data_IF_612963776312
#
_entry.id   IF_612963776312
#
_cell.length_a   1.000
_cell.length_b   1.000
_cell.length_c   1.000
_cell.angle_alpha   90.00
_cell.angle_beta   90.00
_cell.angle_gamma   90.00
#
_symmetry.space_group_name_H-M   'P 1'
#
loop_
_entity.id
_entity.type
_entity.pdbx_description
1 polymer ?
#
# COMPACT_ATOMS: atom_id res chain seq x y z
N UNK A 1 -42.01 -50.92 -27.12
CA UNK A 1 -42.92 -49.87 -25.88
C UNK A 1 -41.51 -49.03 -26.39
N UNK A 2 -41.48 -48.60 -27.38
CA UNK A 2 -42.04 -47.13 -27.75
C UNK A 2 -42.16 -46.61 -26.52
N UNK A 3 -41.71 -44.73 -26.17
CA UNK A 3 -41.30 -43.71 -26.78
C UNK A 3 -40.58 -43.32 -26.27
N UNK A 4 -39.65 -41.90 -26.26
CA UNK A 4 -39.02 -40.65 -26.00
C UNK A 4 -39.57 -39.88 -26.22
N UNK A 5 -39.67 -38.93 -25.74
CA UNK A 5 -40.70 -37.73 -25.33
C UNK A 5 -39.23 -36.86 -25.54
N UNK A 6 -38.71 -35.68 -26.44
CA UNK A 6 -38.03 -34.65 -25.96
C UNK A 6 -38.84 -33.17 -25.31
N UNK A 7 -38.13 -32.30 -24.96
CA UNK A 7 -38.65 -31.33 -24.71
C UNK A 7 -37.20 -29.64 -25.05
N UNK A 8 -36.56 -29.64 -25.99
CA UNK A 8 -36.25 -28.23 -26.15
C UNK A 8 -37.07 -26.74 -25.72
N UNK A 9 -35.82 -26.10 -24.65
CA UNK A 9 -36.38 -24.96 -24.26
C UNK A 9 -36.05 -24.27 -25.91
N UNK A 10 -37.32 -22.87 -26.20
CA UNK A 10 -36.77 -22.02 -27.29
C UNK A 10 -36.30 -20.94 -26.55
N UNK A 11 -35.13 -20.03 -26.87
CA UNK A 11 -34.63 -19.26 -26.82
C UNK A 11 -35.47 -18.06 -27.49
N UNK A 12 -35.97 -17.33 -26.64
CA UNK A 12 -36.68 -16.01 -26.18
C UNK A 12 -35.85 -15.31 -27.27
N UNK A 13 -36.48 -14.20 -28.66
CA UNK A 13 -36.28 -13.09 -29.28
C UNK A 13 -35.77 -12.14 -28.47
N UNK A 14 -34.81 -11.79 -29.00
CA UNK A 14 -33.67 -10.57 -29.43
C UNK A 14 -34.59 -9.23 -29.52
N UNK A 15 -35.43 -8.56 -28.48
CA UNK A 15 -36.03 -7.29 -28.87
C UNK A 15 -34.94 -5.97 -29.33
N UNK A 16 -35.23 -5.50 -30.22
CA UNK A 16 -34.35 -4.75 -30.40
C UNK A 16 -34.39 -3.16 -29.82
N UNK A 17 -32.99 -2.31 -29.18
CA UNK A 17 -32.49 -1.50 -28.70
C UNK A 17 -33.03 -0.39 -29.51
N UNK A 18 -34.04 -0.03 -29.52
CA UNK A 18 -34.49 1.35 -29.82
C UNK A 18 -33.54 2.76 -29.53
N UNK A 19 -32.37 2.87 -30.51
CA UNK A 19 -32.05 4.22 -30.13
C UNK A 19 -32.27 5.67 -30.15
N UNK A 20 -32.93 6.22 -29.01
CA UNK A 20 -33.19 7.70 -29.35
C UNK A 20 -32.47 8.86 -28.85
N UNK A 21 -31.66 9.18 -29.91
CA UNK A 21 -30.56 10.22 -30.05
C UNK A 21 -31.80 11.41 -29.98
N UNK A 22 -31.74 12.21 -29.02
CA UNK A 22 -32.08 13.88 -29.01
C UNK A 22 -31.22 14.64 -28.71
N UNK A 23 -30.61 15.30 -29.51
CA UNK A 23 -29.99 16.22 -29.29
C UNK A 23 -30.27 17.47 -28.83
N UNK A 24 -30.20 17.74 -27.94
CA UNK A 24 -30.30 20.30 -27.38
C UNK A 24 -29.26 20.34 -26.93
N UNK A 25 -28.30 21.63 -27.44
CA UNK A 25 -27.31 22.38 -27.35
C UNK A 25 -28.00 23.25 -26.70
N UNK A 26 -27.11 23.77 -25.89
CA UNK A 26 -26.80 25.36 -25.60
C UNK A 26 -27.25 25.61 -24.33
N UNK A 27 -26.43 26.13 -23.52
CA UNK A 27 -26.38 26.97 -21.96
C UNK A 27 -25.48 27.27 -21.33
N UNK A 28 -24.17 27.72 -21.78
CA UNK A 28 -23.30 28.44 -21.03
C UNK A 28 -23.98 29.52 -20.76
N UNK A 29 -24.35 29.69 -19.54
CA UNK A 29 -23.93 30.76 -18.55
C UNK A 29 -22.66 31.31 -18.68
N UNK A 30 -21.88 31.95 -18.89
CA UNK A 30 -20.92 32.72 -18.60
C UNK A 30 -20.76 33.73 -17.79
N UNK A 31 -20.68 34.00 -16.21
CA UNK A 31 -20.62 35.30 -15.56
C UNK A 31 -19.01 35.37 -15.53
N UNK A 32 -18.89 36.45 -16.26
CA UNK A 32 -18.10 37.19 -16.48
C UNK A 32 -17.41 38.71 -15.20
N UNK A 33 -17.41 37.89 -14.44
CA UNK A 33 -17.11 38.89 -13.43
C UNK A 33 -15.25 38.66 -12.39
N UNK A 34 -14.58 39.77 -13.02
CA UNK A 34 -13.33 40.44 -12.64
C UNK A 34 -12.46 39.88 -12.01
N UNK A 35 -11.43 39.65 -12.04
CA UNK A 35 -10.29 39.27 -10.90
C UNK A 35 -9.54 41.11 -10.41
N UNK A 36 -10.24 41.96 -9.34
CA UNK A 36 -9.61 42.86 -8.57
C UNK A 36 -7.99 42.57 -8.50
N UNK A 37 -6.80 42.82 -9.32
CA UNK A 37 -5.56 43.21 -9.23
C UNK A 37 -5.18 44.38 -8.54
N UNK A 38 -5.42 45.43 -7.50
CA UNK A 38 -4.75 46.58 -7.39
C UNK A 38 -3.95 46.10 -6.07
N UNK A 39 -2.86 45.78 -5.59
CA UNK A 39 -1.81 46.90 -5.07
C UNK A 39 -0.35 46.40 -5.04
N UNK A 40 0.82 47.00 -5.75
CA UNK A 40 1.90 46.75 -5.74
C UNK A 40 1.96 48.21 -4.69
N UNK A 41 3.01 48.37 -4.38
CA UNK A 41 4.48 48.66 -4.40
C UNK A 41 5.57 48.96 -3.22
N UNK A 42 6.97 48.68 -4.24
CA UNK A 42 7.96 49.45 -3.97
C UNK A 42 8.86 48.44 -2.78
N UNK A 43 9.98 48.42 -3.00
CA UNK A 43 11.02 49.05 -2.61
C UNK A 43 12.12 48.03 -1.64
N UNK A 44 12.78 47.36 -1.78
CA UNK A 44 14.86 47.60 -1.34
C UNK A 44 15.01 46.50 -0.62
N UNK A 45 16.07 45.93 -0.25
CA UNK A 45 17.84 46.46 -0.83
C UNK A 45 17.83 44.80 -1.55
N UNK A 46 19.11 45.22 -2.39
CA UNK A 46 20.06 44.39 -3.21
C UNK A 46 21.11 44.24 -2.24
N UNK A 47 21.67 43.19 -1.48
CA UNK A 47 22.99 43.34 -1.04
C UNK A 47 23.49 42.40 -1.11
N UNK A 48 24.90 42.27 -1.08
CA UNK A 48 26.03 41.88 -2.29
C UNK A 48 26.66 40.38 -1.96
N UNK A 49 26.79 39.78 -3.00
CA UNK A 49 27.82 38.93 -3.27
C UNK A 49 28.99 39.14 -2.52
N UNK A 50 29.77 38.78 -1.67
CA UNK A 50 31.05 38.37 -1.69
C UNK A 50 31.56 37.54 -0.49
N UNK A 51 32.29 36.51 -0.41
CA UNK A 51 33.54 35.87 -0.26
C UNK A 51 33.19 35.81 1.19
N UNK A 52 33.53 34.87 2.14
CA UNK A 52 34.10 34.32 2.94
C UNK A 52 35.24 33.46 2.79
N UNK A 53 36.91 34.20 3.11
CA UNK A 53 38.27 33.49 2.70
C UNK A 53 38.05 31.55 3.79
N UNK A 54 38.57 30.83 3.20
CA UNK A 54 39.18 29.70 3.21
C UNK A 54 40.44 30.20 4.53
N UNK A 55 40.41 29.60 5.96
CA UNK A 55 40.99 29.37 6.24
C UNK A 55 42.41 28.55 6.04
N UNK A 56 43.53 29.06 6.07
CA UNK A 56 44.58 28.76 5.85
C UNK A 56 45.08 27.88 6.46
N UNK A 57 45.99 26.62 6.29
CA UNK A 57 46.27 25.75 6.83
C UNK A 57 47.98 26.38 7.78
N UNK A 58 47.80 25.90 8.96
CA UNK A 58 48.75 26.02 10.42
C UNK A 58 49.77 25.19 10.17
N UNK A 59 50.90 25.37 10.56
CA UNK A 59 52.05 24.74 10.18
C UNK A 59 52.04 23.49 10.79
N UNK A 60 52.90 22.64 9.16
CA UNK A 60 53.71 21.54 10.07
C UNK A 60 54.99 21.61 10.69
N UNK A 61 54.67 20.96 12.21
CA UNK A 61 56.06 20.74 12.55
C UNK A 61 56.32 19.38 11.99
N UNK A 62 57.83 19.63 12.12
CA UNK A 62 58.93 18.49 11.82
C UNK A 62 58.99 17.56 12.49
N UNK A 63 58.53 16.72 12.34
CA UNK A 63 59.27 15.36 13.34
C UNK A 63 60.53 15.13 14.29
N UNK A 64 60.36 15.08 15.32
CA UNK A 64 61.58 14.82 16.20
C UNK A 64 62.04 13.41 15.93
N UNK A 65 62.96 13.15 15.62
CA UNK A 65 63.64 11.85 15.67
C UNK A 65 63.59 10.97 16.90
N UNK A 66 63.29 10.16 17.20
CA UNK A 66 63.41 9.15 18.21
C UNK A 66 64.41 8.12 17.95
N UNK A 67 65.66 8.14 18.81
CA UNK A 67 66.90 7.18 18.71
C UNK A 67 66.37 5.77 18.49
N UNK A 68 67.13 4.89 18.02
CA UNK A 68 66.84 3.11 18.13
C UNK A 68 66.54 2.72 19.30
N UNK A 69 65.63 2.30 20.24
CA UNK A 69 65.55 1.66 20.93
C UNK A 69 66.14 0.41 20.43
N UNK A 70 66.77 -0.47 21.29
CA UNK A 70 67.81 -2.04 20.96
C UNK A 70 66.21 -2.80 20.69
N UNK A 71 66.22 -3.52 19.64
CA UNK A 71 65.37 -4.43 19.12
C UNK A 71 64.85 -5.35 20.21
N UNK A 72 64.04 -5.77 20.75
CA UNK A 72 63.49 -6.55 21.81
C UNK A 72 63.47 -8.01 20.78
N UNK A 73 64.15 -9.12 21.28
CA UNK A 73 63.89 -10.81 20.79
C UNK A 73 62.74 -10.71 20.31
N UNK A 74 62.16 -11.36 19.08
CA UNK A 74 60.97 -12.05 19.15
C UNK A 74 60.83 -13.01 20.23
N UNK A 75 59.78 -13.13 20.67
CA UNK A 75 58.68 -13.71 21.35
C UNK A 75 57.95 -14.72 20.63
N UNK A 76 58.13 -16.38 20.93
CA UNK A 76 57.52 -17.19 19.66
C UNK A 76 55.97 -16.99 19.76
N UNK A 77 54.73 -16.45 18.64
CA UNK A 77 53.47 -16.29 18.93
C UNK A 77 52.97 -17.63 19.15
N UNK A 78 52.30 -17.58 20.60
CA UNK A 78 51.04 -18.58 20.50
C UNK A 78 50.25 -19.41 19.79
N UNK A 79 50.17 -20.54 19.78
CA UNK A 79 49.67 -21.26 18.23
C UNK A 79 47.99 -20.54 17.76
N UNK A 80 47.72 -20.54 16.81
CA UNK A 80 46.17 -20.22 16.69
C UNK A 80 45.36 -20.85 17.24
N UNK A 81 44.30 -20.73 18.06
CA UNK A 81 43.20 -21.26 18.50
C UNK A 81 42.44 -21.80 17.90
N UNK A 82 42.15 -23.04 17.35
CA UNK A 82 40.73 -23.15 16.38
C UNK A 82 39.59 -22.70 16.72
N UNK A 83 39.44 -21.88 15.82
CA UNK A 83 37.68 -21.24 15.65
C UNK A 83 37.01 -21.92 15.49
N UNK A 84 35.99 -21.54 16.63
CA UNK A 84 34.48 -22.17 16.87
C UNK A 84 34.06 -22.35 15.52
N UNK A 85 33.29 -23.35 14.80
CA UNK A 85 32.67 -24.11 13.58
C UNK A 85 31.38 -23.54 14.35
N UNK A 86 30.69 -22.49 12.97
CA UNK A 86 29.35 -21.86 12.74
C UNK A 86 28.43 -23.06 13.30
N UNK A 87 27.69 -22.65 14.59
CA UNK A 87 26.15 -22.99 14.74
C UNK A 87 25.34 -23.38 13.72
N UNK A 88 25.12 -24.59 12.66
CA UNK A 88 23.61 -23.83 11.85
C UNK A 88 22.65 -23.03 12.33
N UNK A 89 22.89 -21.97 11.73
CA UNK A 89 21.22 -21.30 11.57
C UNK A 89 19.84 -22.05 11.32
N UNK A 90 19.12 -22.00 12.84
CA UNK A 90 17.75 -22.68 12.21
C UNK A 90 17.19 -22.48 10.92
N UNK A 91 16.81 -22.89 10.10
CA UNK A 91 16.19 -22.74 9.39
C UNK A 91 14.51 -22.08 9.11
N UNK A 92 14.54 -21.08 8.46
CA UNK A 92 12.92 -20.24 8.94
C UNK A 92 12.19 -21.12 8.72
N UNK A 93 11.37 -21.23 10.22
CA UNK A 93 10.14 -22.09 10.20
C UNK A 93 8.97 -21.15 9.56
N UNK A 94 8.69 -22.22 7.95
CA UNK A 94 7.55 -21.66 7.61
C UNK A 94 6.26 -21.53 8.06
N UNK A 95 5.83 -19.71 8.40
CA UNK A 95 4.20 -19.89 9.10
C UNK A 95 3.60 -20.12 8.01
N UNK A 96 2.26 -20.66 8.16
CA UNK A 96 1.37 -21.08 6.89
C UNK A 96 1.43 -19.68 6.38
N UNK A 97 0.47 -19.37 5.10
CA UNK A 97 -0.39 -18.43 4.84
C UNK A 97 -1.72 -18.72 5.66
N UNK A 98 -2.89 -17.53 5.23
CA UNK A 98 -3.44 -17.36 6.42
C UNK A 98 -5.05 -17.39 5.29
N UNK A 99 -5.99 -18.78 4.66
CA UNK A 99 -6.90 -18.30 4.15
C UNK A 99 -8.42 -17.71 4.86
N UNK A 100 -8.94 -17.36 4.31
CA UNK A 100 -10.70 -16.88 5.01
C UNK A 100 -11.06 -15.61 4.38
N UNK A 101 -12.03 -15.74 5.36
CA UNK A 101 -13.35 -13.74 5.10
C UNK A 101 -11.97 -12.77 5.65
N UNK A 102 -12.51 -11.76 5.34
CA UNK A 102 -11.56 -10.44 6.06
C UNK A 102 -13.14 -9.99 6.44
N UNK A 103 -13.26 -10.07 7.61
CA UNK A 103 -14.23 -9.57 8.49
C UNK A 103 -14.59 -8.49 9.03
N UNK A 104 -14.66 -6.84 9.08
CA UNK A 104 -14.86 -5.55 9.19
C UNK A 104 -15.49 -5.63 10.74
N UNK A 105 -14.58 -5.30 11.96
CA UNK A 105 -15.35 -5.30 12.79
C UNK A 105 -16.23 -4.12 13.20
N UNK A 106 -16.31 -2.72 12.58
CA UNK A 106 -17.38 -2.25 12.46
C UNK A 106 -18.80 -2.34 12.22
N UNK A 107 -19.11 -3.69 11.02
CA UNK A 107 -20.30 -4.16 10.65
C UNK A 107 -20.32 -5.28 10.50
N UNK A 108 -19.86 -6.50 10.84
CA UNK A 108 -19.46 -7.79 11.00
C UNK A 108 -19.72 -8.03 9.01
N UNK A 109 -19.06 -7.22 8.67
CA UNK A 109 -19.72 -7.52 6.46
C UNK A 109 -18.40 -8.01 6.27
N UNK A 110 -18.18 -8.71 5.18
CA UNK A 110 -16.73 -9.21 4.68
C UNK A 110 -16.39 -7.96 3.66
N UNK A 111 -15.21 -7.80 3.68
CA UNK A 111 -14.65 -7.21 2.54
C UNK A 111 -14.54 -8.50 1.19
N UNK A 112 -15.05 -7.28 0.41
CA UNK A 112 -15.82 -8.05 -1.32
C UNK A 112 -15.30 -7.45 -2.51
N UNK A 113 -15.12 -8.39 -3.95
CA UNK A 113 -14.79 -8.22 -4.96
C UNK A 113 -16.14 -7.82 -5.71
N UNK A 114 -16.13 -6.59 -5.47
CA UNK A 114 -17.52 -6.35 -6.31
C UNK A 114 -17.33 -6.42 -7.86
N UNK A 115 -17.74 -6.98 -8.70
CA UNK A 115 -17.90 -6.64 -10.09
C UNK A 115 -16.39 -7.55 -10.68
N UNK A 116 -15.41 -6.39 -11.18
CA UNK A 116 -14.25 -6.91 -11.93
C UNK A 116 -13.10 -6.48 -10.65
N UNK A 117 -12.85 -5.45 -10.15
CA UNK A 117 -11.73 -5.02 -9.46
C UNK A 117 -12.20 -4.47 -8.26
N UNK A 118 -13.27 -3.93 -8.27
CA UNK A 118 -13.78 -2.65 -6.59
C UNK A 118 -13.64 -3.74 -5.94
N UNK A 119 -13.50 -3.40 -4.48
CA UNK A 119 -13.47 -3.69 -3.33
C UNK A 119 -14.11 -2.96 -2.32
N UNK A 120 -14.64 -3.74 -1.65
CA UNK A 120 -16.05 -2.76 -0.75
C UNK A 120 -16.84 -3.89 0.06
N UNK A 121 -17.48 -3.74 1.21
CA UNK A 121 -18.11 -4.47 2.46
C UNK A 121 -19.28 -5.17 1.88
N UNK A 122 -19.56 -6.08 2.11
CA UNK A 122 -21.11 -6.62 1.52
C UNK A 122 -21.70 -7.67 2.67
N UNK A 123 -22.71 -8.12 2.70
CA UNK A 123 -23.04 -9.18 3.96
C UNK A 123 -21.97 -10.63 3.56
N UNK A 124 -21.36 -11.02 4.73
CA UNK A 124 -21.23 -12.58 4.40
C UNK A 124 -21.41 -13.18 3.98
N UNK A 125 -21.33 -14.11 3.07
CA UNK A 125 -21.70 -15.25 1.99
C UNK A 125 -21.00 -16.24 1.87
N UNK A 126 -19.57 -15.82 2.58
CA UNK A 126 -18.51 -16.66 1.87
C UNK A 126 -18.31 -17.04 0.61
N UNK A 127 -18.80 -16.60 -0.43
CA UNK A 127 -18.63 -16.60 -2.05
C UNK A 127 -17.30 -16.47 -2.23
N UNK A 128 -17.02 -16.73 -3.62
CA UNK A 128 -15.84 -17.18 -4.25
C UNK A 128 -14.87 -14.84 -3.89
N UNK A 129 -15.67 -14.54 -4.41
CA UNK A 129 -15.35 -13.02 -4.19
C UNK A 129 -14.97 -12.35 -2.69
N UNK A 130 -15.34 -12.99 -2.09
CA UNK A 130 -15.21 -12.43 -0.01
C UNK A 130 -13.87 -13.37 0.08
N UNK A 131 -12.56 -14.80 -0.55
CA UNK A 131 -12.30 -15.88 -0.54
C UNK A 131 -10.83 -14.61 -0.30
N UNK A 132 -9.82 -14.41 0.75
CA UNK A 132 -8.91 -14.03 0.52
C UNK A 132 -7.45 -14.81 1.33
N UNK A 133 -6.59 -14.17 0.45
CA UNK A 133 -5.25 -15.17 1.31
C UNK A 133 -4.52 -14.14 1.48
N UNK A 134 -4.32 -14.35 2.92
CA UNK A 134 -3.33 -13.08 3.34
C UNK A 134 -1.78 -14.37 3.49
N UNK A 135 -0.63 -13.83 2.71
CA UNK A 135 0.38 -14.41 1.97
C UNK A 135 1.51 -13.90 3.44
N UNK A 136 2.54 -14.76 3.59
CA UNK A 136 3.90 -14.29 4.55
C UNK A 136 4.80 -13.24 4.24
N UNK A 137 4.55 -13.06 2.33
CA UNK A 137 5.12 -11.83 2.12
C UNK A 137 4.35 -10.71 2.09
N UNK A 138 2.89 -10.80 2.61
CA UNK A 138 2.17 -9.64 2.89
C UNK A 138 1.43 -8.94 1.81
N UNK A 139 1.05 -9.61 0.94
CA UNK A 139 0.10 -9.89 0.38
C UNK A 139 -0.85 -10.63 0.52
N UNK A 140 -2.22 -9.63 0.08
CA UNK A 140 -3.55 -9.93 0.39
C UNK A 140 -4.18 -10.19 -0.89
N UNK A 141 -4.14 -11.77 -1.39
CA UNK A 141 -4.89 -12.19 -2.55
C UNK A 141 -6.05 -12.68 -2.32
N UNK A 142 -6.83 -12.16 -3.33
CA UNK A 142 -8.42 -12.57 -3.87
C UNK A 142 -8.47 -14.00 -4.47
N UNK A 143 -9.12 -14.70 -4.52
CA UNK A 143 -9.20 -16.26 -4.88
C UNK A 143 -8.69 -16.52 -6.89
N UNK A 144 -8.82 -15.01 -7.19
CA UNK A 144 -7.89 -14.95 -8.74
C UNK A 144 -6.91 -14.78 -8.80
N UNK A 145 -5.91 -14.47 -7.61
CA UNK A 145 -5.12 -13.84 -7.60
C UNK A 145 -4.58 -12.63 -7.63
N UNK A 146 -5.26 -11.32 -8.08
CA UNK A 146 -5.04 -10.07 -7.73
C UNK A 146 -4.59 -10.03 -6.23
N UNK A 147 -4.09 -8.72 -6.42
CA UNK A 147 -3.18 -8.36 -5.05
C UNK A 147 -4.42 -7.14 -5.01
N UNK A 148 -4.85 -7.07 -3.70
CA UNK A 148 -5.25 -5.86 -2.40
C UNK A 148 -4.20 -4.26 -3.02
N UNK A 149 -4.69 -3.58 -3.48
CA UNK A 149 -3.49 -2.58 -3.74
C UNK A 149 -4.53 -1.02 -3.72
N UNK A 150 -3.61 0.01 -3.20
CA UNK A 150 -4.29 1.16 -3.05
C UNK A 150 -4.56 1.45 -5.16
N UNK A 151 -5.46 2.10 -5.33
CA UNK A 151 -5.59 2.57 -6.77
C UNK A 151 -4.92 3.57 -7.09
N UNK A 152 -4.32 2.90 -8.51
CA UNK A 152 -2.69 3.80 -9.06
C UNK A 152 -1.59 3.40 -8.15
N UNK A 153 -1.51 2.80 -6.78
CA UNK A 153 -0.92 2.78 -6.12
C UNK A 153 -0.21 4.09 -5.21
N UNK A 154 -1.30 5.07 -5.02
CA UNK A 154 -2.16 6.34 -4.17
C UNK A 154 -1.33 5.97 -2.50
N UNK A 155 -1.13 7.39 -2.35
CA UNK A 155 -0.07 6.96 -0.88
C UNK A 155 -0.88 8.05 -0.09
N UNK A 156 -2.05 8.63 -0.51
CA UNK A 156 -2.77 10.22 0.36
C UNK A 156 -4.19 9.16 0.91
N UNK A 157 -4.43 9.77 1.73
CA UNK A 157 -5.66 9.58 2.54
C UNK A 157 -6.90 9.84 1.76
N UNK A 158 -7.77 8.78 1.23
CA UNK A 158 -8.84 8.48 0.71
C UNK A 158 -8.72 8.21 -0.25
N UNK A 159 -7.70 7.46 -0.93
CA UNK A 159 -7.16 6.32 -1.93
C UNK A 159 -7.95 5.24 -1.70
N UNK A 160 -8.82 4.93 -3.00
CA UNK A 160 -9.73 3.59 -2.88
C UNK A 160 -9.07 2.53 -2.92
N UNK A 161 -9.53 1.75 -2.50
CA UNK A 161 -8.55 0.05 -2.30
C UNK A 161 -9.28 -0.46 -3.63
N UNK A 162 -8.62 -1.37 -4.15
CA UNK A 162 -9.35 -2.18 -5.55
C UNK A 162 -8.00 -3.77 -5.69
N UNK A 163 -8.38 -4.68 -6.15
CA UNK A 163 -7.24 -5.35 -6.84
C UNK A 163 -7.10 -5.06 -8.02
N UNK A 164 -5.73 -5.91 -8.09
CA UNK A 164 -5.17 -5.33 -9.13
C UNK A 164 -4.09 -6.76 -9.18
N UNK A 165 -3.28 -6.78 -10.83
CA UNK A 165 -2.42 -8.23 -10.75
C UNK A 165 -1.30 -7.63 -9.66
N UNK A 166 -0.62 -8.42 -9.24
CA UNK A 166 0.60 -8.18 -8.22
C UNK A 166 1.58 -8.07 -9.00
N UNK A 167 2.30 -7.15 -8.27
CA UNK A 167 3.85 -6.79 -8.55
C UNK A 167 4.60 -6.59 -7.98
N UNK A 168 4.21 -7.20 -6.74
CA UNK A 168 5.46 -7.60 -5.57
C UNK A 168 5.98 -6.55 -4.74
N UNK A 169 5.87 -4.92 -5.05
CA UNK A 169 6.10 -3.98 -4.32
C UNK A 169 5.52 -3.18 -3.28
N UNK A 170 6.13 -2.47 -2.57
CA UNK A 170 5.31 -2.08 -1.01
C UNK A 170 3.81 -1.53 -1.39
N UNK A 171 3.33 -1.15 -2.75
CA UNK A 171 1.99 -0.31 -3.08
C UNK A 171 1.10 -1.75 -2.58
N UNK A 172 1.29 -2.88 -2.52
CA UNK A 172 0.53 -4.50 -2.41
C UNK A 172 0.73 -5.51 -1.13
N UNK A 173 1.62 -4.57 -0.09
CA UNK A 173 2.04 -5.38 0.89
C UNK A 173 1.38 -4.81 1.91
N UNK A 174 1.13 -5.09 2.74
CA UNK A 174 0.02 -5.25 4.36
C UNK A 174 1.28 -5.69 5.31
N UNK A 175 1.07 -4.89 6.15
CA UNK A 175 1.44 -5.56 7.51
C UNK A 175 0.41 -5.70 8.23
N UNK A 176 0.00 -6.07 9.19
CA UNK A 176 -0.90 -6.51 10.47
C UNK A 176 -0.38 -5.49 11.70
N UNK A 177 -0.91 -4.73 11.59
CA UNK A 177 -1.13 -3.24 12.51
C UNK A 177 -1.49 -3.92 13.85
N UNK A 178 -1.79 -3.12 14.94
CA UNK A 178 -2.30 -3.07 16.39
C UNK A 178 -4.19 -3.29 15.88
N UNK A 179 -4.47 -4.23 16.69
CA UNK A 179 -5.85 -4.26 16.94
C UNK A 179 -6.46 -5.26 15.59
N UNK A 180 -5.51 -5.65 14.72
CA UNK A 180 -5.92 -6.42 13.21
C UNK A 180 -6.34 -5.72 12.36
N UNK A 181 -5.47 -4.00 12.36
CA UNK A 181 -5.22 -3.31 10.82
C UNK A 181 -4.43 -3.81 9.91
N UNK A 182 -5.36 -3.35 8.60
CA UNK A 182 -4.21 -3.88 7.77
C UNK A 182 -3.40 -2.64 7.14
N UNK A 183 -2.50 -2.59 7.21
CA UNK A 183 -1.67 -0.92 6.86
C UNK A 183 -1.15 -1.24 5.71
N UNK A 184 -1.00 -0.59 4.44
CA UNK A 184 -0.38 -0.38 3.49
C UNK A 184 0.85 -0.22 3.37
N UNK A 185 2.07 -1.27 3.15
CA UNK A 185 3.79 -1.13 3.93
C UNK A 185 4.32 0.26 3.07
N UNK A 186 4.08 0.46 2.30
CA UNK A 186 4.79 1.85 1.36
C UNK A 186 3.80 3.33 1.63
N UNK A 187 3.03 3.33 2.36
CA UNK A 187 1.87 4.46 2.52
C UNK A 187 2.32 4.93 3.93
N UNK A 188 1.72 3.81 4.44
CA UNK A 188 1.45 3.96 6.19
C UNK A 188 0.27 4.03 6.33
N UNK A 189 -0.78 3.78 5.91
CA UNK A 189 -1.85 4.25 5.87
C UNK A 189 -2.34 2.70 6.37
N UNK A 190 -4.21 2.50 7.02
CA UNK A 190 -4.91 1.62 7.32
C UNK A 190 -5.94 1.63 6.27
N UNK A 191 -6.30 0.41 6.21
CA UNK A 191 -7.36 -0.13 5.01
C UNK A 191 -8.92 -0.07 5.80
N UNK A 192 -9.37 1.40 5.69
CA UNK A 192 -10.49 1.69 6.43
C UNK A 192 -11.70 1.57 5.30
N UNK A 193 -13.08 1.30 5.89
CA UNK A 193 -14.01 1.46 5.84
C UNK A 193 -14.48 3.07 5.54
N UNK A 194 -14.58 3.41 4.13
CA UNK A 194 -15.28 4.80 3.73
C UNK A 194 -16.04 5.84 4.92
N UNK A 195 -15.50 6.58 6.08
CA UNK A 195 -16.32 7.04 6.79
C UNK A 195 -16.75 6.46 7.93
N UNK A 196 -16.54 5.08 8.04
CA UNK A 196 -17.23 4.10 8.91
C UNK A 196 -18.38 3.44 8.53
N UNK A 197 -18.88 3.97 7.42
CA UNK A 197 -20.16 3.22 7.20
C UNK A 197 -20.46 1.86 7.55
N UNK A 198 -21.38 1.34 7.77
CA UNK A 198 -21.53 0.31 7.71
C UNK A 198 -22.74 -0.31 6.36
N UNK A 199 -23.16 0.43 5.77
CA UNK A 199 -24.34 0.09 4.64
C UNK A 199 -23.66 -0.94 3.71
N UNK A 200 -23.96 -2.17 3.55
CA UNK A 200 -23.45 -2.92 2.37
C UNK A 200 -23.36 -1.98 0.88
N UNK A 201 -21.99 -2.21 0.74
CA UNK A 201 -21.75 -1.69 -0.61
C UNK A 201 -20.99 -0.30 -0.49
N UNK A 202 -20.31 -0.36 0.70
CA UNK A 202 -19.79 0.80 1.18
C UNK A 202 -18.21 0.16 0.64
N UNK A 203 -17.46 1.53 -0.01
CA UNK A 203 -16.47 1.31 -0.26
C UNK A 203 -15.34 1.12 0.89
N UNK A 204 -13.98 0.64 0.18
CA UNK A 204 -12.96 0.32 1.14
C UNK A 204 -11.55 1.68 0.66
N UNK A 205 -11.00 2.73 1.40
CA UNK A 205 -9.94 3.06 1.41
C UNK A 205 -8.96 3.15 2.32
N UNK A 206 -7.79 3.84 1.41
CA UNK A 206 -6.39 4.37 2.74
C UNK A 206 -7.01 5.82 3.79
N UNK A 207 -6.81 5.31 4.86
CA UNK A 207 -7.02 6.39 5.91
C UNK A 207 -5.97 6.72 6.94
N UNK A 208 -5.51 7.74 7.63
CA UNK A 208 -4.72 7.61 9.01
C UNK A 208 -4.93 6.77 9.43
N UNK A 209 -3.96 5.54 10.26
CA UNK A 209 -4.35 4.72 11.32
C UNK A 209 -4.42 5.22 12.30
N UNK A 210 -5.95 5.00 13.53
CA UNK A 210 -6.35 5.46 14.54
C UNK A 210 -6.09 4.09 15.11
N UNK A 211 -6.21 4.15 16.72
CA UNK A 211 -6.30 3.36 17.64
C UNK A 211 -7.56 2.69 18.16
N UNK A 212 -7.49 1.27 17.83
CA UNK A 212 -9.11 0.68 18.25
C UNK A 212 -10.19 1.20 17.07
N UNK A 213 -10.22 1.52 16.17
CA UNK A 213 -11.04 2.16 14.83
C UNK A 213 -11.62 0.84 13.92
N UNK A 214 -12.71 0.83 14.23
CA UNK A 214 -13.51 -0.15 14.77
C UNK A 214 -14.10 -0.84 12.99
N UNK A 215 -13.56 0.93 12.14
CA UNK A 215 -14.16 0.24 10.48
C UNK A 215 -12.50 0.29 10.21
N UNK A 216 -11.54 0.78 10.23
CA UNK A 216 -10.01 -0.05 10.38
C UNK A 216 -9.43 -1.80 10.33
N UNK A 217 -10.31 -2.24 11.60
CA UNK A 217 -10.32 -3.41 12.47
C UNK A 217 -10.69 -4.38 11.32
N UNK A 218 -9.94 -5.21 10.71
CA UNK A 218 -9.82 -6.80 10.44
C UNK A 218 -9.76 -7.86 10.87
N UNK A 219 -10.73 -9.15 10.92
CA UNK A 219 -10.57 -10.27 11.50
C UNK A 219 -10.33 -11.18 10.06
N UNK A 220 -9.46 -12.18 10.33
CA UNK A 220 -9.88 -13.42 9.18
C UNK A 220 -10.70 -14.34 9.91
N UNK A 221 -11.81 -14.94 9.27
CA UNK A 221 -12.50 -16.09 9.84
C UNK A 221 -12.71 -17.25 8.72
#
# INVERSE_FOLDING_TARGET
MVEPWLRAPQVIGMLAAGLVATTAAVGVLAVVTTPDALTAPIAGPLLPSTWTPTASPSPTVAPSTPSPTPSATPTAAPSPSPSPTPRPSPSPTVSPDLDGVLVSAASGRCLTVSGQTRVDIRDCDADRDQQWTLTQAGEVRDRGGACLAPWNGGVQPGTPVHVWPCTRDGRQLWRTGVSGALVDVRSGLCLDVYNGRTSSGTMVQLWYCGYHQANQTWSVT
#
